data_IF_434581900624
#
_entry.id   IF_434581900624
#
_cell.length_a   1.000
_cell.length_b   1.000
_cell.length_c   1.000
_cell.angle_alpha   90.00
_cell.angle_beta   90.00
_cell.angle_gamma   90.00
#
_symmetry.space_group_name_H-M   'P 1'
#
loop_
_entity.id
_entity.type
_entity.pdbx_description
1 polymer ?
#
# COMPACT_ATOMS: atom_id res chain seq x y z
N UNK A 1 -72.05 22.74 14.32
CA UNK A 1 -71.07 22.61 13.10
C UNK A 1 -69.54 21.67 13.31
N UNK A 2 -69.62 21.23 12.33
CA UNK A 2 -68.49 21.53 11.40
C UNK A 2 -67.19 21.99 12.23
N UNK A 3 -65.94 21.78 11.87
CA UNK A 3 -65.22 20.23 10.59
C UNK A 3 -64.09 19.86 11.16
N UNK A 4 -64.07 18.80 10.19
CA UNK A 4 -63.05 17.72 9.98
C UNK A 4 -61.78 17.90 10.52
N UNK A 5 -61.15 16.77 10.91
CA UNK A 5 -59.41 16.91 11.06
C UNK A 5 -58.72 16.73 9.44
N UNK A 6 -57.36 17.41 9.91
CA UNK A 6 -56.66 17.26 8.49
C UNK A 6 -55.49 16.43 8.90
N UNK A 7 -55.36 15.03 9.26
CA UNK A 7 -53.88 14.70 9.54
C UNK A 7 -53.13 14.91 8.09
N UNK A 8 -51.72 15.55 8.43
CA UNK A 8 -50.94 15.89 7.24
C UNK A 8 -49.92 14.30 6.75
N UNK A 9 -49.38 13.94 5.80
CA UNK A 9 -48.90 13.10 5.28
C UNK A 9 -47.58 12.55 5.80
N UNK A 10 -47.34 11.38 6.49
CA UNK A 10 -46.19 10.87 6.60
C UNK A 10 -44.63 10.61 5.44
N UNK A 11 -43.75 11.87 5.31
CA UNK A 11 -42.96 12.10 4.85
C UNK A 11 -41.96 10.82 4.24
N UNK A 12 -42.31 10.11 3.22
CA UNK A 12 -41.23 9.49 3.13
C UNK A 12 -39.76 10.06 2.40
N UNK A 13 -38.77 9.97 3.34
CA UNK A 13 -37.30 10.60 3.71
C UNK A 13 -36.59 9.52 2.05
N UNK A 14 -36.80 9.87 0.95
CA UNK A 14 -35.86 9.44 -0.19
C UNK A 14 -34.39 9.75 -0.16
N UNK A 15 -33.80 8.37 0.43
CA UNK A 15 -32.34 9.04 0.59
C UNK A 15 -32.06 8.44 -0.80
N UNK A 16 -31.39 9.38 -1.98
CA UNK A 16 -30.90 8.91 -3.10
C UNK A 16 -29.24 8.18 -2.83
N UNK A 17 -29.12 7.21 -2.62
CA UNK A 17 -28.04 6.65 -2.89
C UNK A 17 -27.19 6.53 -3.95
N UNK A 18 -26.01 6.99 -4.58
CA UNK A 18 -25.47 7.15 -5.96
C UNK A 18 -25.26 5.64 -6.56
N UNK A 19 -25.73 5.74 -7.90
CA UNK A 19 -25.13 4.33 -8.48
C UNK A 19 -23.73 4.07 -9.02
N UNK A 20 -23.47 3.09 -8.20
CA UNK A 20 -21.94 2.71 -9.43
C UNK A 20 -21.54 1.44 -7.89
N UNK A 21 -21.53 -0.24 -8.54
CA UNK A 21 -20.85 -0.82 -8.83
C UNK A 21 -21.22 -2.43 -9.39
N UNK A 22 -20.49 -2.78 -10.28
CA UNK A 22 -20.13 -3.41 -11.49
C UNK A 22 -20.68 -4.87 -11.22
N UNK A 23 -21.49 -5.58 -11.89
CA UNK A 23 -21.70 -6.90 -12.33
C UNK A 23 -20.60 -7.41 -13.19
N UNK A 24 -20.24 -8.81 -11.97
CA UNK A 24 -19.33 -9.61 -12.28
C UNK A 24 -20.05 -10.52 -13.24
N UNK A 25 -20.52 -11.15 -13.98
CA UNK A 25 -21.01 -12.35 -14.30
C UNK A 25 -21.17 -12.03 -16.75
N UNK A 26 -19.78 -12.73 -16.46
CA UNK A 26 -19.64 -13.35 -17.92
C UNK A 26 -18.24 -13.42 -18.13
N UNK A 27 -17.89 -14.73 -17.90
CA UNK A 27 -16.73 -15.69 -18.71
C UNK A 27 -16.66 -16.73 -18.26
N UNK A 28 -17.41 -17.97 -19.23
CA UNK A 28 -17.26 -19.34 -18.72
C UNK A 28 -16.20 -19.67 -19.35
N UNK A 29 -15.21 -21.19 -18.56
CA UNK A 29 -15.61 -22.10 -19.35
C UNK A 29 -14.00 -22.44 -19.86
N UNK A 30 -12.94 -22.44 -18.95
CA UNK A 30 -12.02 -23.86 -19.50
C UNK A 30 -11.52 -24.73 -18.43
N UNK A 31 -13.01 -25.83 -17.98
CA UNK A 31 -12.17 -27.14 -17.49
C UNK A 31 -11.17 -27.84 -18.84
N UNK A 32 -10.00 -28.47 -18.81
CA UNK A 32 -9.93 -29.60 -18.02
C UNK A 32 -8.10 -29.64 -17.67
N UNK A 33 -7.91 -29.97 -16.20
CA UNK A 33 -7.13 -31.06 -16.09
C UNK A 33 -6.20 -30.89 -14.56
N UNK A 34 -6.51 -31.79 -13.54
CA UNK A 34 -5.96 -32.07 -12.93
C UNK A 34 -6.02 -33.45 -12.08
N UNK A 35 -4.59 -33.96 -12.10
CA UNK A 35 -4.54 -35.30 -11.55
C UNK A 35 -2.74 -35.59 -10.49
N UNK A 36 -2.85 -35.81 -9.59
CA UNK A 36 -1.69 -36.51 -8.74
C UNK A 36 -0.87 -35.37 -8.14
N UNK A 37 -1.35 -35.06 -6.57
CA UNK A 37 -0.41 -35.23 -5.16
C UNK A 37 1.16 -35.62 -5.05
N UNK A 38 1.51 -34.82 -4.97
CA UNK A 38 2.65 -35.42 -3.50
C UNK A 38 3.56 -36.54 -3.38
N UNK A 39 4.51 -36.21 -2.78
CA UNK A 39 5.27 -35.12 -1.37
C UNK A 39 6.69 -34.79 -1.77
N UNK A 40 7.20 -33.69 -1.15
CA UNK A 40 8.55 -33.88 -0.59
C UNK A 40 9.70 -34.32 -0.86
N UNK A 41 11.26 -33.98 -1.14
CA UNK A 41 11.90 -34.69 -0.19
C UNK A 41 12.85 -34.82 0.71
N UNK A 42 13.53 -35.87 0.76
CA UNK A 42 14.40 -36.34 1.84
C UNK A 42 15.50 -37.27 1.66
N UNK A 43 16.83 -36.90 1.96
CA UNK A 43 18.30 -37.89 2.23
C UNK A 43 18.32 -38.94 1.41
N UNK A 44 19.21 -39.44 0.24
CA UNK A 44 20.34 -40.02 1.21
C UNK A 44 21.52 -40.04 0.45
N UNK A 45 23.16 -40.36 1.22
CA UNK A 45 23.81 -40.17 0.40
C UNK A 45 25.00 -41.42 -0.24
N UNK A 46 25.28 -41.58 -1.14
CA UNK A 46 25.78 -42.52 -1.45
C UNK A 46 27.01 -42.10 -2.77
N UNK A 47 28.32 -42.68 -2.40
CA UNK A 47 29.39 -42.81 -3.13
C UNK A 47 29.91 -42.61 -4.60
N UNK A 48 31.05 -41.60 -4.02
CA UNK A 48 32.49 -42.11 -5.37
C UNK A 48 33.18 -43.32 -5.47
N UNK A 49 33.27 -43.24 -6.78
CA UNK A 49 34.48 -44.46 -7.40
C UNK A 49 34.48 -43.62 -8.87
N UNK A 50 35.67 -43.33 -9.48
CA UNK A 50 36.86 -43.57 -10.05
C UNK A 50 37.08 -44.69 -10.48
N UNK A 51 37.49 -44.55 -12.01
CA UNK A 51 38.71 -44.69 -12.60
C UNK A 51 39.51 -44.30 -13.92
N UNK A 52 40.57 -44.25 -14.27
CA UNK A 52 41.02 -43.68 -15.40
C UNK A 52 42.14 -44.98 -16.10
N UNK A 53 41.63 -45.13 -17.25
CA UNK A 53 42.52 -45.77 -18.07
C UNK A 53 43.19 -45.40 -19.50
N UNK A 54 43.76 -45.50 -19.77
CA UNK A 54 45.01 -45.36 -21.45
C UNK A 54 46.36 -46.96 -20.73
N UNK A 55 46.75 -46.90 -21.78
CA UNK A 55 47.08 -46.30 -23.23
C UNK A 55 47.67 -47.62 -24.42
N UNK A 56 47.99 -47.11 -25.50
CA UNK A 56 48.58 -48.03 -26.84
C UNK A 56 48.63 -49.35 -27.35
N UNK A 57 48.47 -49.65 -28.49
CA UNK A 57 49.63 -48.80 -29.50
C UNK A 57 49.24 -50.15 -30.67
N UNK A 58 49.65 -50.12 -31.59
CA UNK A 58 49.73 -49.45 -33.06
C UNK A 58 49.96 -50.11 -34.54
N UNK A 59 49.34 -50.28 -35.84
CA UNK A 59 49.88 -50.63 -37.24
C UNK A 59 48.76 -50.22 -38.14
N UNK A 60 49.66 -49.81 -39.33
CA UNK A 60 48.82 -48.83 -40.26
C UNK A 60 49.37 -49.75 -41.36
N UNK A 61 49.14 -49.77 -43.13
CA UNK A 61 49.62 -48.80 -43.97
C UNK A 61 48.42 -48.77 -44.98
N UNK A 62 48.79 -47.56 -45.96
CA UNK A 62 48.31 -47.54 -47.28
C UNK A 62 46.86 -47.05 -47.74
N UNK A 63 46.93 -46.51 -48.74
CA UNK A 63 47.71 -44.95 -49.55
C UNK A 63 46.41 -44.79 -50.80
N UNK A 64 46.62 -43.40 -50.91
CA UNK A 64 45.90 -42.17 -51.84
C UNK A 64 46.33 -40.70 -51.72
N UNK A 65 46.68 -40.25 -53.01
CA UNK A 65 47.42 -38.75 -52.99
C UNK A 65 46.58 -37.97 -53.03
N UNK A 66 47.51 -36.44 -52.60
CA UNK A 66 46.69 -35.25 -52.97
C UNK A 66 46.07 -34.66 -54.30
N UNK A 67 44.93 -33.86 -54.16
CA UNK A 67 45.66 -32.09 -54.09
C UNK A 67 45.14 -31.54 -52.97
N UNK A 68 46.26 -30.84 -52.39
CA UNK A 68 45.68 -29.61 -51.49
C UNK A 68 45.33 -28.52 -52.24
N UNK A 69 44.10 -28.27 -52.44
CA UNK A 69 43.64 -26.85 -52.17
C UNK A 69 43.99 -26.23 -51.17
N UNK A 70 44.80 -25.44 -51.72
CA UNK A 70 45.08 -24.02 -50.75
C UNK A 70 44.36 -22.99 -50.72
N UNK A 71 43.17 -23.65 -49.54
CA UNK A 71 42.69 -22.48 -49.11
C UNK A 71 43.76 -21.38 -48.67
N UNK A 72 43.37 -20.58 -49.57
CA UNK A 72 44.10 -19.38 -49.70
C UNK A 72 43.34 -18.76 -48.11
N UNK A 73 43.81 -18.57 -47.18
CA UNK A 73 43.60 -17.52 -45.90
C UNK A 73 43.62 -16.13 -46.37
N UNK A 74 42.61 -16.21 -46.77
CA UNK A 74 42.33 -14.23 -46.99
C UNK A 74 42.51 -13.95 -45.95
N UNK A 75 43.38 -12.57 -45.74
CA UNK A 75 43.27 -12.13 -44.44
C UNK A 75 42.30 -11.47 -44.53
N UNK A 76 41.56 -11.15 -43.62
CA UNK A 76 40.17 -10.72 -43.31
C UNK A 76 39.91 -8.88 -43.56
N UNK A 77 39.28 -8.72 -44.87
CA UNK A 77 39.16 -7.39 -45.75
C UNK A 77 38.53 -6.15 -44.29
N UNK A 78 39.24 -5.21 -44.78
CA UNK A 78 38.76 -3.99 -43.77
C UNK A 78 37.39 -4.08 -43.61
N UNK A 79 36.55 -4.57 -44.18
CA UNK A 79 34.89 -4.65 -44.33
C UNK A 79 34.46 -6.06 -43.02
N UNK A 80 35.43 -7.05 -43.32
CA UNK A 80 34.80 -8.26 -42.34
C UNK A 80 35.23 -8.13 -40.64
N UNK A 81 36.65 -7.18 -40.73
CA UNK A 81 36.73 -6.86 -39.16
C UNK A 81 35.84 -5.92 -38.57
N UNK A 82 35.41 -4.48 -39.48
CA UNK A 82 33.88 -3.76 -39.00
C UNK A 82 32.66 -4.74 -38.60
N UNK A 83 32.61 -5.25 -39.79
CA UNK A 83 31.46 -5.89 -39.53
C UNK A 83 31.54 -6.84 -38.37
N UNK A 84 32.26 -7.59 -37.71
CA UNK A 84 32.44 -8.82 -36.55
C UNK A 84 32.43 -7.85 -35.06
N UNK A 85 33.35 -6.40 -35.23
CA UNK A 85 33.33 -5.75 -34.09
C UNK A 85 31.89 -4.73 -34.00
N UNK A 86 30.98 -4.71 -35.14
CA UNK A 86 29.81 -3.94 -34.76
C UNK A 86 29.05 -5.20 -34.37
N UNK A 87 28.85 -6.57 -34.93
CA UNK A 87 28.25 -7.33 -34.42
C UNK A 87 28.82 -7.78 -32.65
N UNK A 88 29.82 -8.19 -32.21
CA UNK A 88 30.38 -7.86 -31.03
C UNK A 88 29.81 -7.04 -30.09
N UNK A 89 29.74 -5.67 -30.72
CA UNK A 89 29.52 -4.26 -29.71
C UNK A 89 27.68 -4.51 -29.39
N UNK A 90 27.31 -4.96 -30.96
CA UNK A 90 25.48 -5.43 -31.00
C UNK A 90 25.32 -6.46 -29.75
N UNK A 91 26.30 -7.14 -29.40
CA UNK A 91 26.12 -8.54 -28.50
C UNK A 91 26.28 -8.13 -27.30
N UNK A 92 27.35 -7.32 -26.72
CA UNK A 92 27.24 -6.53 -25.81
C UNK A 92 26.12 -5.61 -25.12
N UNK A 93 25.89 -4.67 -25.93
CA UNK A 93 24.69 -3.77 -26.03
C UNK A 93 23.14 -4.90 -25.48
N UNK A 94 23.65 -5.56 -26.19
CA UNK A 94 21.94 -6.52 -25.93
C UNK A 94 22.13 -7.38 -24.39
N UNK A 95 23.25 -8.33 -23.92
CA UNK A 95 23.63 -8.60 -22.90
C UNK A 95 23.30 -7.56 -21.93
N UNK A 96 23.71 -6.32 -21.91
CA UNK A 96 23.76 -5.53 -20.82
C UNK A 96 22.32 -4.74 -21.11
N UNK A 97 21.75 -4.36 -21.69
CA UNK A 97 19.93 -4.31 -21.97
C UNK A 97 19.27 -5.52 -21.60
N UNK A 98 19.71 -6.27 -21.65
CA UNK A 98 18.83 -7.85 -20.78
C UNK A 98 19.40 -7.71 -19.20
N UNK A 99 20.84 -7.35 -18.95
CA UNK A 99 20.90 -7.15 -17.31
C UNK A 99 20.15 -6.03 -17.08
N UNK A 100 20.48 -5.07 -17.52
CA UNK A 100 19.10 -3.75 -16.89
C UNK A 100 17.81 -4.00 -16.96
N UNK A 101 16.98 -4.50 -17.91
CA UNK A 101 15.93 -4.98 -17.87
C UNK A 101 15.60 -5.70 -16.29
N UNK A 102 16.43 -7.28 -16.72
CA UNK A 102 16.57 -7.74 -15.22
C UNK A 102 16.19 -7.44 -14.23
N UNK A 103 17.18 -6.45 -13.72
CA UNK A 103 17.59 -5.29 -12.42
C UNK A 103 16.37 -4.68 -12.31
N UNK A 104 15.94 -4.28 -13.64
CA UNK A 104 15.12 -3.12 -13.64
C UNK A 104 13.41 -3.75 -13.09
N UNK A 105 12.95 -5.55 -13.38
CA UNK A 105 11.92 -6.47 -13.10
C UNK A 105 11.91 -6.76 -11.69
N UNK A 106 13.51 -7.14 -11.21
CA UNK A 106 13.65 -7.17 -9.56
C UNK A 106 13.52 -6.14 -8.92
N UNK A 107 13.73 -5.42 -9.12
CA UNK A 107 13.44 -4.04 -8.24
C UNK A 107 11.80 -3.60 -8.31
N UNK A 108 11.38 -3.34 -9.56
CA UNK A 108 10.01 -3.47 -9.93
C UNK A 108 9.32 -4.16 -8.82
N UNK A 109 9.25 -5.42 -8.94
CA UNK A 109 8.41 -6.89 -7.98
C UNK A 109 9.44 -6.84 -6.35
N UNK A 110 10.42 -6.46 -6.06
CA UNK A 110 10.77 -5.89 -4.73
C UNK A 110 10.06 -4.22 -4.48
N UNK A 111 9.80 -3.76 -4.60
CA UNK A 111 8.89 -2.35 -4.39
C UNK A 111 7.80 -2.22 -4.09
N UNK A 112 7.20 -3.23 -5.36
CA UNK A 112 5.68 -3.98 -5.23
C UNK A 112 5.79 -4.20 -3.63
N UNK A 113 6.04 -5.62 -3.06
CA UNK A 113 6.72 -6.28 -1.87
C UNK A 113 6.67 -5.29 -0.62
N UNK A 114 7.54 -4.58 -0.89
CA UNK A 114 8.06 -3.48 0.24
C UNK A 114 6.64 -2.50 0.17
N UNK A 115 6.34 -1.83 -0.82
CA UNK A 115 4.54 -1.41 -0.46
C UNK A 115 3.26 -2.17 0.08
N UNK A 116 3.41 -3.13 -0.46
CA UNK A 116 2.54 -4.16 -0.04
C UNK A 116 2.51 -4.22 1.31
N UNK A 117 3.80 -4.38 1.88
CA UNK A 117 4.20 -4.53 3.25
C UNK A 117 3.56 -3.43 4.42
N UNK A 118 4.40 -2.00 3.72
CA UNK A 118 4.06 -1.19 4.27
C UNK A 118 2.85 -0.30 4.53
N UNK A 119 1.50 -0.89 3.70
CA UNK A 119 0.19 -0.77 3.51
C UNK A 119 0.01 -1.68 4.14
N UNK A 120 0.38 -2.98 4.74
CA UNK A 120 -0.27 -3.54 5.57
C UNK A 120 0.21 -3.72 7.09
N UNK A 121 0.77 -2.83 7.10
CA UNK A 121 1.55 -2.50 8.68
C UNK A 121 1.71 -1.25 8.92
N UNK A 122 0.75 -0.22 8.06
CA UNK A 122 0.97 1.41 8.06
C UNK A 122 0.44 1.69 9.32
N UNK A 123 -0.37 1.15 10.25
CA UNK A 123 -1.31 1.69 11.15
C UNK A 123 -0.79 1.01 12.30
N UNK A 124 0.73 -0.04 12.39
CA UNK A 124 0.80 -0.79 13.53
C UNK A 124 1.22 -0.16 14.95
N UNK A 125 2.41 1.40 14.78
CA UNK A 125 2.48 1.78 15.64
C UNK A 125 1.21 3.15 16.05
N UNK A 126 0.27 3.09 15.27
CA UNK A 126 -0.94 3.89 15.48
C UNK A 126 -1.64 2.86 16.61
N UNK A 127 -1.96 1.40 16.20
CA UNK A 127 -2.52 0.68 16.88
C UNK A 127 -1.93 0.47 19.06
N UNK A 128 -0.51 0.22 18.43
CA UNK A 128 0.71 0.14 19.43
C UNK A 128 -0.18 1.35 20.19
N UNK A 129 0.36 2.59 20.32
CA UNK A 129 -0.56 3.94 20.69
C UNK A 129 -1.80 3.46 21.42
N UNK A 130 -2.84 3.12 20.88
CA UNK A 130 -4.08 2.69 21.44
C UNK A 130 -4.43 2.18 22.61
N UNK A 131 -3.64 0.65 22.71
CA UNK A 131 -3.95 -0.41 23.37
C UNK A 131 -3.51 0.22 24.97
N UNK A 132 -3.19 0.85 25.42
CA UNK A 132 -2.97 1.52 26.98
C UNK A 132 -4.66 1.95 27.20
N UNK A 133 -5.06 2.50 25.88
CA UNK A 133 -6.31 3.49 26.43
C UNK A 133 -7.31 2.33 26.44
N UNK A 134 -7.41 1.20 25.51
CA UNK A 134 -8.32 -0.15 25.69
C UNK A 134 -8.24 -0.68 27.44
N UNK A 135 -6.83 -1.03 27.21
CA UNK A 135 -6.34 -1.38 28.76
C UNK A 135 -6.89 -0.97 29.68
N UNK A 136 -6.96 1.06 29.89
CA UNK A 136 -7.75 1.70 30.94
C UNK A 136 -9.26 1.68 30.72
N UNK A 137 -9.81 1.59 30.17
CA UNK A 137 -11.08 0.67 29.61
C UNK A 137 -11.85 -0.30 30.13
N UNK A 138 -10.84 -1.30 29.97
CA UNK A 138 -11.52 -2.66 30.25
C UNK A 138 -11.30 -2.90 32.02
N UNK A 139 -9.71 -2.11 32.48
CA UNK A 139 -9.66 -1.89 33.75
C UNK A 139 -11.39 -1.02 34.82
N UNK A 140 -11.85 0.12 33.76
CA UNK A 140 -12.59 1.32 34.43
C UNK A 140 -14.22 0.09 34.21
N UNK A 141 -14.07 -1.14 33.03
CA UNK A 141 -15.08 -1.90 32.82
C UNK A 141 -15.30 -2.76 34.33
N UNK A 142 -13.91 -3.36 34.65
CA UNK A 142 -14.10 -4.35 35.84
C UNK A 142 -14.60 -3.74 36.88
N UNK A 143 -13.56 -2.58 37.36
CA UNK A 143 -14.44 -1.81 38.36
C UNK A 143 -15.69 -1.84 39.14
N UNK A 144 -16.19 -1.78 39.99
CA UNK A 144 -17.77 -2.52 40.70
C UNK A 144 -18.09 -1.29 41.29
N UNK A 145 -17.12 0.32 41.41
CA UNK A 145 -17.33 1.27 42.31
C UNK A 145 -18.56 2.09 41.73
N UNK A 146 -19.24 2.67 42.70
CA UNK A 146 -21.31 3.34 42.20
C UNK A 146 -20.37 4.68 42.34
N UNK A 147 -19.44 5.01 42.68
CA UNK A 147 -18.95 6.62 42.84
C UNK A 147 -18.76 7.22 41.51
N UNK A 148 -19.72 7.69 40.82
CA UNK A 148 -19.72 8.99 40.24
C UNK A 148 -18.35 9.50 39.98
N UNK A 149 -18.21 10.09 41.15
CA UNK A 149 -16.72 11.39 40.98
C UNK A 149 -15.12 10.29 40.81
N UNK A 150 -15.35 9.29 41.04
CA UNK A 150 -14.16 8.13 40.46
C UNK A 150 -14.59 7.66 38.87
N UNK A 151 -15.54 7.55 38.59
CA UNK A 151 -15.84 7.02 36.80
C UNK A 151 -15.94 8.35 36.35
N UNK A 152 -15.64 9.54 36.56
CA UNK A 152 -15.54 10.87 35.91
C UNK A 152 -14.36 11.07 36.16
N UNK A 153 -13.65 10.82 37.16
CA UNK A 153 -11.88 10.75 36.99
C UNK A 153 -11.14 10.00 36.02
N UNK A 154 -11.46 8.15 36.17
CA UNK A 154 -11.01 7.94 35.32
C UNK A 154 -11.47 7.90 33.70
N UNK A 155 -12.88 8.27 33.30
CA UNK A 155 -13.01 9.05 32.37
C UNK A 155 -12.15 10.08 31.36
N UNK A 156 -12.07 11.26 32.50
CA UNK A 156 -11.14 11.81 32.05
C UNK A 156 -9.21 11.37 31.95
N UNK A 157 -8.69 10.32 32.72
CA UNK A 157 -7.19 9.70 32.28
C UNK A 157 -7.61 9.07 31.36
N UNK A 158 -8.45 8.61 30.68
CA UNK A 158 -8.69 8.12 29.89
C UNK A 158 -8.68 8.66 28.33
N UNK A 159 -9.39 10.04 28.38
CA UNK A 159 -9.64 10.55 27.58
C UNK A 159 -8.06 11.48 27.48
N UNK A 160 -7.44 11.63 28.53
CA UNK A 160 -5.94 12.32 28.49
C UNK A 160 -5.08 11.47 27.78
N UNK A 161 -5.23 10.39 28.11
CA UNK A 161 -4.29 8.97 27.29
C UNK A 161 -4.76 8.95 25.62
N UNK A 162 -5.75 8.99 25.45
CA UNK A 162 -6.16 8.80 23.96
C UNK A 162 -5.89 10.17 23.31
N UNK A 163 -6.00 11.14 24.02
CA UNK A 163 -5.53 12.25 23.36
C UNK A 163 -3.90 12.24 22.79
N UNK A 164 -2.83 11.55 23.71
CA UNK A 164 -1.50 11.49 23.52
C UNK A 164 -1.68 10.23 22.67
N UNK A 165 -2.02 9.69 22.62
CA UNK A 165 -2.21 8.77 21.81
C UNK A 165 -2.67 9.27 20.45
N UNK A 166 -3.60 9.76 19.97
CA UNK A 166 -3.47 10.39 18.90
C UNK A 166 -2.43 11.49 18.39
N UNK A 167 -2.41 12.15 19.29
CA UNK A 167 -0.70 13.14 19.26
C UNK A 167 0.47 12.30 18.66
N UNK A 168 1.12 11.30 19.54
CA UNK A 168 2.10 10.20 18.79
C UNK A 168 1.65 9.77 17.27
N UNK A 169 0.68 9.75 16.99
CA UNK A 169 -0.27 9.31 15.67
C UNK A 169 -0.01 10.38 14.77
N UNK A 170 0.57 11.57 15.10
CA UNK A 170 0.54 12.53 14.07
C UNK A 170 -1.17 13.43 14.06
N UNK A 171 -1.93 12.87 14.93
CA UNK A 171 -3.18 13.44 14.89
C UNK A 171 -3.39 14.80 15.69
N UNK A 172 -3.49 15.67 15.23
CA UNK A 172 -3.81 17.02 15.83
C UNK A 172 -5.57 17.52 15.60
N UNK A 173 -5.87 17.61 16.90
CA UNK A 173 -6.86 18.62 17.34
C UNK A 173 -7.27 19.99 16.37
N UNK A 174 -8.33 20.10 15.69
CA UNK A 174 -8.81 21.62 15.24
C UNK A 174 -9.38 21.95 16.20
N UNK A 175 -9.43 23.35 16.92
CA UNK A 175 -10.02 24.00 18.08
C UNK A 175 -10.10 25.36 18.27
N UNK A 176 -10.27 25.80 16.99
CA UNK A 176 -10.09 27.35 16.07
C UNK A 176 -11.41 28.17 17.12
N UNK A 177 -11.47 28.28 18.00
CA UNK A 177 -12.24 29.24 19.10
C UNK A 177 -11.48 30.49 18.93
N UNK A 178 -11.98 31.68 18.27
CA UNK A 178 -11.63 32.64 18.49
C UNK A 178 -10.47 32.70 16.78
N UNK A 179 -10.37 32.18 16.26
CA UNK A 179 -9.78 31.98 15.01
C UNK A 179 -10.22 32.76 13.91
N UNK A 180 -9.64 33.27 13.10
CA UNK A 180 -10.40 33.30 11.53
C UNK A 180 -11.01 32.08 10.73
N UNK A 181 -11.93 32.33 10.22
CA UNK A 181 -12.56 30.97 9.42
C UNK A 181 -11.80 30.49 8.51
N UNK A 182 -11.11 29.26 8.24
CA UNK A 182 -10.39 28.66 7.13
C UNK A 182 -11.69 27.38 6.56
N UNK A 183 -12.21 27.68 5.20
CA UNK A 183 -12.90 26.65 4.62
C UNK A 183 -12.07 25.38 4.22
N UNK A 184 -10.85 25.30 4.48
CA UNK A 184 -10.21 24.37 4.58
C UNK A 184 -9.73 22.84 5.01
N UNK A 185 -10.46 23.33 6.54
CA UNK A 185 -9.81 22.89 7.85
C UNK A 185 -11.05 23.21 8.78
N UNK A 186 -11.94 24.43 8.27
CA UNK A 186 -13.32 24.34 9.17
C UNK A 186 -14.58 24.33 8.37
N UNK A 187 -16.20 23.84 8.88
CA UNK A 187 -17.02 24.06 8.28
C UNK A 187 -18.35 24.94 9.13
N UNK A 188 -18.48 26.19 8.44
CA UNK A 188 -19.26 27.19 9.33
C UNK A 188 -20.78 26.43 8.78
N UNK A 189 -21.36 26.16 10.15
CA UNK A 189 -22.72 25.36 10.45
C UNK A 189 -23.80 26.70 10.47
N UNK A 190 -23.91 27.98 11.06
CA UNK A 190 -24.45 28.77 11.27
C UNK A 190 -23.72 30.31 11.79
N UNK A 191 -24.19 31.45 11.49
CA UNK A 191 -23.78 32.46 11.73
C UNK A 191 -24.24 33.51 12.86
N UNK A 192 -23.52 33.74 13.76
CA UNK A 192 -24.37 34.55 15.30
C UNK A 192 -24.13 35.67 15.30
N UNK A 193 -24.43 36.54 15.75
CA UNK A 193 -24.26 37.69 16.35
C UNK A 193 -23.49 37.73 17.05
N UNK A 194 -22.14 38.58 17.48
CA UNK A 194 -21.09 38.52 17.88
C UNK A 194 -20.02 39.77 18.14
N UNK A 195 -19.18 39.78 19.22
CA UNK A 195 -18.42 41.18 19.60
C UNK A 195 -17.62 41.04 18.37
N UNK A 196 -16.72 39.58 18.07
CA UNK A 196 -15.85 39.63 17.30
C UNK A 196 -15.62 40.11 15.52
N UNK A 197 -14.92 40.20 15.13
CA UNK A 197 -14.71 40.22 13.26
C UNK A 197 -15.42 39.69 13.01
N UNK A 198 -16.03 39.95 11.49
CA UNK A 198 -16.70 39.24 10.76
C UNK A 198 -16.14 37.78 9.89
N UNK A 199 -16.44 36.52 10.13
CA UNK A 199 -15.55 35.46 9.55
C UNK A 199 -14.96 34.96 11.05
N UNK A 200 -14.54 35.41 12.21
CA UNK A 200 -14.28 34.65 13.20
C UNK A 200 -15.13 33.77 13.81
N UNK A 201 -14.44 32.19 14.43
CA UNK A 201 -15.10 31.53 14.41
C UNK A 201 -15.21 32.41 16.06
N UNK A 202 -16.75 31.89 16.46
CA UNK A 202 -17.09 32.02 17.74
C UNK A 202 -17.11 30.86 18.74
N UNK A 203 -17.72 29.45 18.10
CA UNK A 203 -17.75 28.92 18.98
C UNK A 203 -17.64 27.48 17.90
N UNK A 204 -16.74 26.38 18.69
CA UNK A 204 -16.79 25.08 18.20
C UNK A 204 -17.33 23.55 18.54
N UNK A 205 -18.50 23.84 17.72
CA UNK A 205 -19.16 22.57 18.11
C UNK A 205 -18.96 21.32 18.62
N UNK A 206 -18.00 20.92 17.45
CA UNK A 206 -17.17 19.84 17.26
C UNK A 206 -15.88 19.76 16.66
N UNK A 207 -14.70 19.65 17.46
CA UNK A 207 -13.55 19.41 17.07
C UNK A 207 -13.18 18.61 15.83
N UNK A 208 -12.18 19.41 14.78
CA UNK A 208 -11.56 18.50 13.91
C UNK A 208 -10.39 18.23 14.11
N UNK A 209 -10.32 17.58 13.26
CA UNK A 209 -8.86 16.70 13.45
C UNK A 209 -7.96 16.51 11.95
N UNK A 210 -6.83 16.16 12.15
CA UNK A 210 -5.70 16.70 10.83
C UNK A 210 -4.89 15.23 11.05
N UNK A 211 -4.39 15.12 10.35
CA UNK A 211 -3.27 14.19 10.72
C UNK A 211 -2.14 14.35 9.61
N UNK A 212 -0.76 14.49 10.37
CA UNK A 212 -0.03 15.98 9.64
C UNK A 212 -0.52 16.82 8.50
N UNK A 213 0.07 16.90 7.79
CA UNK A 213 -1.15 18.06 6.55
C UNK A 213 -2.64 18.28 6.11
N UNK A 214 -2.92 16.58 6.38
CA UNK A 214 -4.18 16.11 5.59
C UNK A 214 -5.48 16.37 6.86
N UNK A 215 -6.55 16.63 6.18
CA UNK A 215 -7.68 17.01 7.17
C UNK A 215 -8.49 15.40 7.34
N UNK A 216 -8.49 15.19 8.48
CA UNK A 216 -9.81 13.96 8.68
C UNK A 216 -11.26 14.21 8.52
N UNK A 217 -11.44 15.14 9.10
CA UNK A 217 -12.77 15.72 9.85
C UNK A 217 -12.34 17.33 10.22
N UNK A 218 -13.08 18.31 9.25
CA UNK A 218 -13.19 20.22 9.46
C UNK A 218 -14.31 19.97 11.27
N UNK A 219 -13.61 21.10 11.44
CA UNK A 219 -14.50 21.47 13.11
C UNK A 219 -15.35 22.44 12.51
N UNK A 220 -16.81 21.69 13.06
CA UNK A 220 -17.64 22.33 13.01
C UNK A 220 -17.65 23.55 13.78
N UNK A 221 -18.26 24.74 13.39
CA UNK A 221 -18.04 26.14 13.63
C UNK A 221 -19.37 26.90 13.72
N UNK A 222 -19.85 27.74 14.28
CA UNK A 222 -20.82 29.07 14.42
C UNK A 222 -19.76 30.08 13.91
N UNK A 223 -20.10 31.17 13.40
CA UNK A 223 -18.84 32.51 12.75
C UNK A 223 -19.48 33.74 12.65
N UNK A 224 -19.08 34.48 13.45
CA UNK A 224 -19.61 35.88 13.77
C UNK A 224 -20.07 36.50 12.55
N UNK A 225 -21.27 36.86 12.72
CA UNK A 225 -22.02 37.39 11.14
C UNK A 225 -21.46 38.81 11.15
N UNK A 226 -21.51 39.39 9.40
CA UNK A 226 -21.32 40.56 9.48
C UNK A 226 -22.02 41.62 10.14
N UNK A 227 -21.25 42.59 10.63
CA UNK A 227 -22.13 43.63 11.25
C UNK A 227 -22.71 44.71 10.16
#
# INVERSE_FOLDING_TARGET
MRKHGQALPAGRFRIRFNSQQYTFSDMENTQENSASQNPTPADETARQAADASQPAAAAAPADSAAPQSAQAAAAPTAGDSALAEAQATIAALKEDFLRAKAETENVRRRSQEDVAKAHKFAIENFAEHLLPVLDSLEAALADQSTDLAKVREGVELTLRQLTGALEKGRVVAVNPVGEKFDPHRHQAISMVPAEQDANTVVAVLQKGYVIADRVLRPALVTVAAPK
#
